data_IF_061981233004
#
_entry.id   IF_061981233004
#
_cell.length_a   1.000
_cell.length_b   1.000
_cell.length_c   1.000
_cell.angle_alpha   90.00
_cell.angle_beta   90.00
_cell.angle_gamma   90.00
#
_symmetry.space_group_name_H-M   'P 1'
#
loop_
_entity.id
_entity.type
_entity.pdbx_description
1 polymer ?
#
# COMPACT_ATOMS: atom_id res chain seq x y z
N UNK A 1 -6.55 -3.84 -21.43
CA UNK A 1 -5.13 -4.45 -21.26
C UNK A 1 -4.62 -4.22 -19.76
N UNK A 2 -4.06 -5.59 -19.27
CA UNK A 2 -4.32 -5.70 -17.74
C UNK A 2 -3.06 -4.65 -16.88
N UNK A 3 -3.51 -4.07 -17.12
CA UNK A 3 -2.83 -2.37 -16.11
C UNK A 3 -1.41 -3.27 -15.23
N UNK A 4 -0.61 -3.38 -15.41
CA UNK A 4 0.58 -3.18 -14.09
C UNK A 4 0.02 -2.22 -13.07
N UNK A 5 -0.11 -3.31 -11.89
CA UNK A 5 -0.51 -2.39 -11.16
C UNK A 5 1.07 -2.15 -10.13
N UNK A 6 1.27 -0.82 -9.81
CA UNK A 6 2.31 -0.39 -9.30
C UNK A 6 2.25 -0.67 -7.65
N UNK A 7 3.27 -1.05 -7.17
CA UNK A 7 3.49 -1.41 -5.69
C UNK A 7 3.61 0.08 -5.14
N UNK A 8 2.37 0.72 -4.71
CA UNK A 8 2.36 2.12 -4.30
C UNK A 8 3.01 2.90 -3.26
N UNK A 9 3.81 3.45 -2.97
CA UNK A 9 4.23 4.28 -1.51
C UNK A 9 3.91 5.76 -1.79
N UNK A 10 4.08 6.12 -0.08
CA UNK A 10 3.32 7.19 0.23
C UNK A 10 3.89 7.83 1.11
N UNK A 11 4.31 9.24 1.01
CA UNK A 11 4.82 10.09 1.95
C UNK A 11 3.44 10.94 2.76
N UNK A 12 3.89 10.79 4.03
CA UNK A 12 2.90 12.27 4.77
C UNK A 12 3.89 12.79 5.40
N UNK A 13 3.69 13.91 5.10
CA UNK A 13 4.01 15.55 5.54
C UNK A 13 3.63 16.35 6.30
N UNK A 14 4.23 17.15 7.08
CA UNK A 14 3.41 18.30 7.55
C UNK A 14 3.42 19.78 6.49
N UNK A 15 2.51 20.99 6.49
CA UNK A 15 2.40 21.50 5.81
C UNK A 15 3.68 22.62 5.13
N UNK A 16 4.83 22.18 6.61
CA UNK A 16 6.23 22.31 6.54
C UNK A 16 7.43 21.30 5.89
N UNK A 17 6.59 20.71 5.07
CA UNK A 17 7.22 19.23 4.50
C UNK A 17 8.46 18.15 5.17
N UNK A 18 7.91 18.66 6.36
CA UNK A 18 8.79 17.48 7.66
C UNK A 18 7.77 16.02 7.21
N UNK A 19 8.74 15.12 7.36
CA UNK A 19 8.53 13.98 7.03
C UNK A 19 7.75 13.46 8.19
N UNK A 20 6.42 13.07 8.57
CA UNK A 20 5.47 12.41 9.61
C UNK A 20 5.85 10.42 9.40
N UNK A 21 5.10 10.25 8.47
CA UNK A 21 5.30 8.92 8.58
C UNK A 21 5.32 8.54 6.75
N UNK A 22 5.53 6.96 6.38
CA UNK A 22 5.54 6.93 5.08
C UNK A 22 4.47 5.32 4.95
N UNK A 23 3.86 5.56 3.87
CA UNK A 23 2.41 4.42 3.98
C UNK A 23 3.52 3.35 2.42
N UNK A 24 3.71 2.19 2.96
CA UNK A 24 3.74 0.83 1.88
C UNK A 24 2.81 0.27 1.72
N UNK A 25 2.55 0.13 0.19
CA UNK A 25 1.94 -1.34 -0.03
C UNK A 25 2.18 -2.64 -0.48
N UNK A 26 1.83 -3.30 0.77
CA UNK A 26 2.17 -4.59 0.76
C UNK A 26 1.54 -5.89 -0.36
N UNK A 27 1.83 -6.40 -0.93
CA UNK A 27 0.87 -7.11 -2.00
C UNK A 27 2.32 -8.14 -2.84
N UNK A 28 2.09 -9.32 -3.31
CA UNK A 28 2.87 -10.06 -4.56
C UNK A 28 2.63 -9.49 -5.46
N UNK A 29 3.56 -9.85 -6.26
CA UNK A 29 3.88 -9.48 -7.63
C UNK A 29 2.70 -10.46 -7.98
N UNK A 30 2.83 -11.38 -8.16
CA UNK A 30 2.34 -12.12 -8.40
C UNK A 30 0.72 -11.91 -8.93
N UNK A 31 0.07 -11.73 -7.44
CA UNK A 31 -1.19 -10.93 -7.02
C UNK A 31 -1.93 -9.63 -7.45
N UNK A 32 -0.67 -8.71 -7.89
CA UNK A 32 -1.03 -7.53 -8.43
C UNK A 32 -0.97 -7.86 -10.12
N UNK A 33 -0.06 -8.87 -10.85
CA UNK A 33 -0.37 -9.21 -12.22
C UNK A 33 -1.71 -10.16 -12.38
N UNK A 34 -2.23 -10.48 -11.68
CA UNK A 34 -3.06 -12.23 -12.11
C UNK A 34 -4.43 -11.28 -11.34
N UNK A 35 -4.68 -10.48 -10.30
CA UNK A 35 -5.40 -10.22 -9.57
C UNK A 35 -5.87 -8.48 -9.93
N UNK A 36 -5.04 -7.84 -10.44
CA UNK A 36 -5.00 -6.61 -10.47
C UNK A 36 -6.20 -5.61 -9.59
N UNK A 37 -6.87 -5.19 -9.88
CA UNK A 37 -7.73 -4.41 -8.95
C UNK A 37 -8.25 -5.13 -8.09
N UNK A 38 -8.64 -6.44 -8.08
CA UNK A 38 -9.16 -7.46 -7.19
C UNK A 38 -8.29 -7.61 -6.17
N UNK A 39 -6.91 -7.26 -5.79
CA UNK A 39 -6.31 -7.84 -5.54
C UNK A 39 -6.53 -7.47 -3.97
N UNK A 40 -6.09 -7.99 -2.76
CA UNK A 40 -6.05 -7.69 -1.90
C UNK A 40 -4.53 -7.03 -1.13
N UNK A 41 -4.43 -6.46 -0.48
CA UNK A 41 -3.35 -6.06 0.15
C UNK A 41 -3.26 -5.35 0.83
N UNK A 42 -2.12 -5.07 1.73
CA UNK A 42 -1.78 -3.98 2.91
C UNK A 42 -1.27 -3.09 2.66
N UNK A 43 -1.67 -1.58 3.12
CA UNK A 43 -0.85 -0.65 3.41
C UNK A 43 -0.11 -0.07 4.90
N UNK A 44 1.02 -0.70 4.85
CA UNK A 44 1.88 -0.62 6.38
C UNK A 44 2.47 0.99 6.63
N UNK A 45 1.71 1.65 7.37
CA UNK A 45 2.42 3.16 7.85
C UNK A 45 3.00 3.03 9.13
N UNK A 46 4.19 3.43 8.54
CA UNK A 46 5.59 3.29 9.25
C UNK A 46 6.06 4.78 9.76
N UNK A 47 6.74 4.90 10.95
CA UNK A 47 7.07 6.28 11.41
C UNK A 47 8.47 6.58 10.84
N UNK A 48 9.15 7.61 11.32
CA UNK A 48 10.15 8.11 10.49
C UNK A 48 11.36 7.23 10.96
N UNK A 49 11.72 6.33 11.57
CA UNK A 49 12.13 5.18 12.14
C UNK A 49 12.16 4.01 11.45
N UNK A 50 10.87 3.90 10.87
CA UNK A 50 10.60 1.98 10.19
C UNK A 50 9.78 1.72 10.80
N UNK A 51 9.32 2.27 12.22
CA UNK A 51 8.36 1.61 13.16
C UNK A 51 6.94 1.22 12.27
N UNK A 52 6.41 0.20 12.35
CA UNK A 52 4.89 0.22 11.92
C UNK A 52 4.12 0.57 13.39
N UNK A 53 3.00 1.11 13.07
CA UNK A 53 2.30 1.98 13.44
C UNK A 53 1.02 1.96 12.96
N UNK A 54 0.17 1.84 12.17
CA UNK A 54 -1.13 1.32 11.60
C UNK A 54 -0.78 0.11 10.60
N UNK A 55 -1.35 -0.24 10.26
CA UNK A 55 -1.78 -1.69 9.14
C UNK A 55 -3.22 -1.72 8.77
N UNK A 56 -3.34 -0.81 7.37
CA UNK A 56 -4.60 -1.01 6.45
C UNK A 56 -4.58 -2.40 5.74
N UNK A 57 -5.72 -3.27 6.06
CA UNK A 57 -5.61 -4.69 5.12
C UNK A 57 -7.01 -4.44 4.12
N UNK A 58 -7.24 -4.04 2.88
CA UNK A 58 -7.91 -4.43 1.85
C UNK A 58 -7.93 -6.17 1.51
N UNK A 59 -9.32 -6.72 2.07
CA UNK A 59 -8.91 -8.17 1.54
C UNK A 59 -9.39 -8.40 -0.11
N UNK A 60 -9.08 -9.33 -0.66
CA UNK A 60 -9.67 -9.67 -1.91
C UNK A 60 -10.94 -9.45 -2.36
N UNK A 61 -11.27 -8.75 -2.88
CA UNK A 61 -12.59 -7.96 -3.26
C UNK A 61 -12.81 -8.91 -4.58
N UNK A 62 -13.73 -10.22 -4.04
CA UNK A 62 -14.18 -11.19 -4.95
C UNK A 62 -15.93 -10.74 -4.90
N UNK A 63 -15.91 -10.25 -6.33
CA UNK A 63 -17.60 -9.82 -6.72
C UNK A 63 -17.91 -11.02 -6.68
N UNK A 64 -19.20 -11.33 -5.90
CA UNK A 64 -19.79 -12.49 -5.77
C UNK A 64 -20.78 -12.06 -7.20
#
# INVERSE_FOLDING_TARGET
ALGIQKRNQYKIVTEGGELLCMGQEDCGWVERMAMGAQRGFSIRIVDKNGVEGIRIDRPLSVRN
#
